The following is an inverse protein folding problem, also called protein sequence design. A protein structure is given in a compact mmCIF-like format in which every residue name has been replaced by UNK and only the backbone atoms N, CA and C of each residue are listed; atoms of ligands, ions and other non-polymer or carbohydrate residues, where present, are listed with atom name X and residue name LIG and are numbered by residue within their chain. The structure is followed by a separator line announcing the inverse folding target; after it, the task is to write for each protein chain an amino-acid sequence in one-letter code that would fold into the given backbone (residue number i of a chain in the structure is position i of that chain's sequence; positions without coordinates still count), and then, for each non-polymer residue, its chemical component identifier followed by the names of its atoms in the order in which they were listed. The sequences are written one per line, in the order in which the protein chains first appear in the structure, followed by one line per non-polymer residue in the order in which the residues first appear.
data_IF_976162125967
#
_entry.id   IF_976162125967
#
_cell.length_a   1.000
_cell.length_b   1.000
_cell.length_c   1.000
_cell.angle_alpha   90.00
_cell.angle_beta   90.00
_cell.angle_gamma   90.00
#
_symmetry.space_group_name_H-M   'P 1'
#
loop_
_entity.id
_entity.type
_entity.pdbx_description
1 polymer ?
#
# COMPACT_ATOMS: atom_id res chain seq x y z
N UNK A 1 17.54 -25.94 6.98
CA UNK A 1 16.77 -24.27 6.72
C UNK A 1 16.03 -24.12 7.94
N UNK A 2 15.69 -23.10 8.53
CA UNK A 2 15.26 -22.73 9.56
C UNK A 2 13.61 -22.07 9.26
N UNK A 3 12.42 -22.82 9.35
CA UNK A 3 11.31 -21.68 9.65
C UNK A 3 11.38 -20.81 10.16
N UNK A 4 10.00 -19.47 9.74
CA UNK A 4 10.05 -18.24 10.38
C UNK A 4 8.95 -18.25 10.60
N UNK A 5 8.27 -17.54 11.54
CA UNK A 5 7.07 -17.24 11.47
C UNK A 5 6.59 -16.02 12.34
N UNK A 6 5.32 -15.60 12.09
CA UNK A 6 4.50 -14.28 12.52
C UNK A 6 4.11 -14.15 14.11
N UNK A 7 3.90 -13.48 14.41
CA UNK A 7 3.34 -13.28 15.66
C UNK A 7 2.00 -13.74 15.30
N UNK A 8 1.07 -14.14 15.94
CA UNK A 8 -0.71 -14.53 15.75
C UNK A 8 -0.48 -15.57 14.65
N UNK A 9 0.82 -16.38 14.15
CA UNK A 9 0.51 -17.69 13.29
C UNK A 9 -0.07 -18.66 14.23
N UNK A 10 -0.98 -19.71 13.58
CA UNK A 10 -1.45 -20.76 14.04
C UNK A 10 -0.28 -21.76 13.00
N UNK A 11 0.01 -22.29 13.72
CA UNK A 11 1.21 -23.28 13.01
C UNK A 11 0.79 -24.89 13.52
N UNK A 12 0.39 -25.79 12.39
CA UNK A 12 0.38 -26.91 12.32
C UNK A 12 1.45 -27.57 11.69
N UNK A 13 2.15 -28.85 12.60
CA UNK A 13 3.30 -29.87 10.98
C UNK A 13 2.93 -31.00 11.73
N UNK A 14 3.31 -31.64 10.53
CA UNK A 14 2.94 -33.12 10.54
C UNK A 14 3.87 -33.73 10.30
N UNK A 15 5.21 -34.10 11.63
CA UNK A 15 6.37 -34.64 11.73
C UNK A 15 6.79 -35.45 13.08
N UNK A 16 7.73 -35.85 12.97
CA UNK A 16 8.42 -36.27 14.49
C UNK A 16 9.12 -35.17 15.05
N UNK A 17 8.89 -35.28 16.38
CA UNK A 17 9.35 -34.27 17.27
C UNK A 17 10.95 -35.04 17.44
N UNK A 18 12.04 -34.21 17.10
CA UNK A 18 13.51 -34.89 17.92
C UNK A 18 14.00 -34.43 19.21
N UNK A 19 13.76 -33.04 19.54
CA UNK A 19 14.22 -32.18 20.53
C UNK A 19 13.60 -30.95 21.32
N UNK A 20 13.47 -30.29 22.19
CA UNK A 20 12.87 -29.56 22.71
C UNK A 20 13.76 -28.75 24.24
N UNK A 21 14.34 -27.21 23.17
CA UNK A 21 14.66 -26.80 24.21
C UNK A 21 14.37 -25.36 24.52
N UNK A 22 13.92 -25.38 25.94
CA UNK A 22 13.36 -24.03 26.61
C UNK A 22 14.07 -22.92 26.68
N UNK A 23 15.44 -23.27 27.00
CA UNK A 23 16.65 -22.16 27.19
C UNK A 23 16.90 -21.11 25.62
N UNK A 24 16.76 -22.16 25.05
CA UNK A 24 17.25 -21.49 23.41
C UNK A 24 16.07 -21.30 22.56
N UNK A 25 14.90 -21.66 23.24
CA UNK A 25 13.16 -21.74 22.97
C UNK A 25 13.63 -22.56 20.96
N UNK A 26 14.05 -23.32 20.92
CA UNK A 26 13.83 -24.46 20.07
C UNK A 26 12.78 -25.70 19.59
N UNK A 27 12.44 -25.94 18.92
CA UNK A 27 11.54 -27.10 18.59
C UNK A 27 12.83 -28.05 17.52
N UNK A 28 12.90 -29.25 17.57
CA UNK A 28 13.22 -29.81 16.50
C UNK A 28 12.69 -30.61 16.31
N UNK A 29 12.43 -30.30 14.92
CA UNK A 29 11.74 -31.51 14.04
C UNK A 29 12.12 -32.67 13.21
N UNK A 30 11.68 -33.43 12.45
CA UNK A 30 12.00 -34.24 11.96
C UNK A 30 10.32 -34.03 10.59
N UNK A 31 10.73 -33.75 9.25
CA UNK A 31 9.72 -33.80 8.12
C UNK A 31 9.54 -34.38 7.13
N UNK A 32 9.40 -35.35 6.31
CA UNK A 32 9.53 -35.67 5.38
C UNK A 32 11.40 -36.05 5.46
N UNK A 33 11.92 -36.87 6.52
CA UNK A 33 13.04 -37.29 6.16
C UNK A 33 14.08 -35.72 6.17
N UNK A 34 13.88 -34.74 6.55
CA UNK A 34 14.67 -33.25 6.71
C UNK A 34 14.32 -32.95 7.92
N UNK A 35 15.81 -33.07 8.94
CA UNK A 35 15.42 -32.04 10.10
C UNK A 35 15.30 -30.66 10.29
N UNK A 36 14.40 -29.86 10.71
CA UNK A 36 14.38 -28.53 11.00
C UNK A 36 14.15 -28.37 12.44
N UNK A 37 15.02 -26.90 12.22
CA UNK A 37 15.14 -25.91 13.86
C UNK A 37 13.56 -25.28 13.82
N UNK A 38 13.04 -25.56 14.10
CA UNK A 38 12.00 -24.33 14.93
C UNK A 38 12.22 -23.02 15.67
N UNK A 39 12.46 -22.06 15.59
CA UNK A 39 12.91 -20.77 16.72
C UNK A 39 11.97 -20.40 17.18
N UNK A 40 11.21 -20.54 18.50
CA UNK A 40 9.70 -19.75 18.90
C UNK A 40 9.40 -18.29 19.24
N UNK A 41 11.29 -17.83 19.07
CA UNK A 41 11.22 -16.34 19.75
C UNK A 41 11.80 -16.01 18.02
N UNK A 42 11.66 -16.25 17.14
CA UNK A 42 12.25 -15.94 15.49
C UNK A 42 10.62 -15.33 15.26
N UNK A 43 10.10 -14.01 15.54
CA UNK A 43 9.30 -12.84 15.21
C UNK A 43 10.15 -12.65 14.13
N UNK A 44 9.30 -12.70 12.60
CA UNK A 44 9.61 -11.92 11.34
C UNK A 44 8.97 -10.64 11.64
N UNK A 45 9.63 -9.41 11.93
CA UNK A 45 8.94 -8.51 11.84
C UNK A 45 8.10 -8.11 10.36
N UNK A 46 7.16 -7.83 10.77
CA UNK A 46 5.62 -7.91 9.75
C UNK A 46 6.80 -6.40 8.57
N UNK A 47 6.49 -7.21 7.23
CA UNK A 47 7.16 -6.81 6.39
C UNK A 47 6.44 -4.82 5.92
N UNK A 48 7.20 -4.62 5.57
CA UNK A 48 7.51 -2.64 5.66
C UNK A 48 6.16 -2.42 4.74
N UNK A 49 5.16 -1.74 4.61
CA UNK A 49 3.89 -1.74 3.49
C UNK A 49 4.50 -1.05 2.38
N UNK A 50 4.62 -1.61 1.13
CA UNK A 50 5.10 -0.45 -0.24
C UNK A 50 4.14 0.40 -0.29
N UNK A 51 4.05 1.67 -0.96
CA UNK A 51 3.39 2.78 -1.39
C UNK A 51 2.75 2.10 -2.91
N UNK A 52 2.21 2.09 -3.36
CA UNK A 52 0.85 2.00 -4.40
C UNK A 52 0.37 3.34 -4.82
N UNK A 53 0.36 3.80 -6.04
CA UNK A 53 -0.77 4.59 -6.27
C UNK A 53 -1.96 3.88 -6.68
N UNK A 54 -2.87 4.71 -6.79
CA UNK A 54 -4.00 4.81 -6.41
C UNK A 54 -5.12 3.85 -7.19
N UNK A 55 -4.99 3.50 -8.35
CA UNK A 55 -5.34 3.05 -9.89
C UNK A 55 -4.81 1.48 -9.20
N UNK A 56 -3.71 1.10 -9.05
CA UNK A 56 -3.01 0.01 -8.73
C UNK A 56 -3.51 -0.71 -7.57
N UNK A 57 -4.08 0.46 -6.33
CA UNK A 57 -4.64 -0.12 -5.80
C UNK A 57 -6.06 -0.84 -5.97
N UNK A 58 -6.66 -0.25 -6.65
CA UNK A 58 -8.05 -0.53 -7.46
C UNK A 58 -8.05 -2.00 -7.86
N UNK A 59 -6.91 -1.62 -8.76
CA UNK A 59 -6.69 -3.46 -9.87
C UNK A 59 -6.41 -4.09 -8.84
N UNK A 60 -5.20 -4.24 -7.85
CA UNK A 60 -4.82 -4.94 -6.96
C UNK A 60 -6.53 -5.58 -5.91
N UNK A 61 -7.29 -4.69 -5.30
CA UNK A 61 -8.41 -4.98 -4.86
C UNK A 61 -9.69 -6.14 -5.86
N UNK A 62 -9.84 -5.47 -7.36
CA UNK A 62 -10.19 -6.07 -8.24
C UNK A 62 -9.65 -7.81 -8.36
N UNK A 63 -8.74 -7.91 -8.55
CA UNK A 63 -7.92 -8.92 -8.85
C UNK A 63 -8.35 -9.58 -7.47
N UNK A 64 -8.30 -9.13 -6.11
CA UNK A 64 -8.21 -10.15 -5.39
C UNK A 64 -9.77 -10.51 -4.66
N UNK A 65 -10.48 -9.52 -4.94
CA UNK A 65 -12.36 -10.25 -5.09
C UNK A 65 -12.38 -11.10 -6.10
N UNK A 66 -12.25 -11.13 -7.28
CA UNK A 66 -12.14 -12.46 -8.40
C UNK A 66 -11.84 -13.48 -7.93
N UNK A 67 -10.71 -13.89 -6.72
CA UNK A 67 -10.31 -14.36 -6.11
C UNK A 67 -10.21 -14.83 -4.85
N UNK A 68 -11.73 -14.86 -4.36
CA UNK A 68 -11.82 -14.37 -2.66
C UNK A 68 -10.89 -14.13 -1.72
N UNK A 69 -10.11 -13.32 -2.00
CA UNK A 69 -9.06 -13.37 -1.35
C UNK A 69 -7.36 -14.06 -0.85
N UNK A 70 -7.63 -14.64 -2.26
CA UNK A 70 -6.45 -15.20 -2.38
C UNK A 70 -5.45 -14.92 -3.22
N UNK A 71 -4.39 -14.36 -2.47
CA UNK A 71 -3.29 -13.59 -2.60
C UNK A 71 -2.55 -13.77 -4.11
N UNK A 72 -2.17 -15.18 -3.91
CA UNK A 72 -1.54 -15.97 -4.75
C UNK A 72 -2.48 -16.31 -6.23
N UNK A 73 -3.28 -16.36 -5.86
CA UNK A 73 -4.23 -16.40 -7.28
C UNK A 73 -4.86 -15.10 -8.27
N UNK A 74 -4.39 -14.12 -7.23
CA UNK A 74 -4.82 -12.79 -7.59
C UNK A 74 -3.37 -12.36 -8.15
N UNK A 75 -2.31 -12.28 -7.22
CA UNK A 75 -0.89 -12.41 -8.20
C UNK A 75 -0.57 -13.20 -9.45
N UNK A 76 -1.16 -14.25 -9.59
CA UNK A 76 -1.29 -15.33 -10.68
C UNK A 76 -1.49 -14.68 -11.99
N UNK A 77 -2.87 -14.27 -11.75
CA UNK A 77 -3.68 -13.83 -12.78
C UNK A 77 -3.30 -11.89 -13.40
N UNK A 78 -2.92 -11.44 -12.53
CA UNK A 78 -2.64 -9.90 -12.91
C UNK A 78 -1.04 -10.68 -13.48
N UNK A 79 -0.47 -10.90 -13.07
CA UNK A 79 0.94 -10.98 -14.00
C UNK A 79 0.29 -11.50 -15.47
N UNK A 80 -0.33 -12.51 -15.74
CA UNK A 80 -1.05 -13.45 -16.69
C UNK A 80 -1.51 -11.59 -17.51
N UNK A 81 -2.40 -11.67 -17.12
CA UNK A 81 -3.24 -10.42 -18.00
C UNK A 81 -2.57 -9.37 -18.43
N UNK A 82 -1.29 -8.88 -17.34
CA UNK A 82 -0.57 -7.86 -17.65
C UNK A 82 0.55 -8.38 -19.27
N UNK A 83 0.42 -9.33 -19.04
CA UNK A 83 1.63 -9.92 -19.94
C UNK A 83 1.03 -10.33 -21.44
N UNK A 84 -0.49 -10.98 -21.20
CA UNK A 84 -1.09 -11.00 -22.22
C UNK A 84 -1.82 -10.02 -23.28
N UNK A 85 -2.38 -9.24 -22.04
CA UNK A 85 -3.59 -7.96 -23.06
C UNK A 85 -2.86 -6.04 -22.31
N UNK A 86 -2.15 -6.44 -21.08
CA UNK A 86 -2.05 -5.18 -20.27
C UNK A 86 -3.60 -4.69 -19.94
N UNK A 87 -3.29 -4.10 -18.73
CA UNK A 87 -4.29 -3.16 -18.25
C UNK A 87 -4.79 -1.97 -18.78
N UNK A 88 -5.83 -1.96 -19.18
CA UNK A 88 -6.63 -0.63 -19.84
C UNK A 88 -6.00 0.52 -19.66
N UNK A 89 -5.15 0.87 -17.63
CA UNK A 89 -4.60 2.02 -17.81
C UNK A 89 -3.22 1.56 -18.07
N UNK A 90 -2.61 2.97 -18.71
CA UNK A 90 -1.04 2.53 -19.37
C UNK A 90 -0.38 3.15 -17.92
N UNK A 91 -0.87 3.67 -16.55
CA UNK A 91 -0.49 4.21 -15.65
C UNK A 91 0.12 3.13 -14.93
N UNK A 92 -0.68 1.45 -14.69
CA UNK A 92 -1.05 0.74 -13.73
C UNK A 92 0.12 -0.27 -14.46
N UNK A 93 0.35 -0.43 -16.03
CA UNK A 93 1.32 -0.96 -16.66
C UNK A 93 2.69 -0.26 -16.45
N UNK A 94 2.81 0.93 -16.56
CA UNK A 94 3.86 1.37 -16.13
C UNK A 94 4.55 1.26 -14.93
N UNK A 95 3.24 1.45 -13.82
CA UNK A 95 4.07 1.10 -12.47
C UNK A 95 4.74 -0.40 -12.51
N UNK A 96 3.77 -1.59 -13.03
CA UNK A 96 4.28 -2.57 -13.02
C UNK A 96 5.47 -2.81 -13.79
N UNK A 97 5.63 -2.15 -14.50
CA UNK A 97 7.20 -2.45 -15.19
C UNK A 97 8.34 -2.17 -15.00
N UNK A 98 7.86 -0.76 -13.92
CA UNK A 98 9.20 0.04 -13.38
C UNK A 98 9.29 -0.65 -12.03
N UNK A 99 8.09 -0.75 -11.23
CA UNK A 99 7.80 -1.54 -9.91
C UNK A 99 8.11 -2.97 -9.38
N UNK A 100 7.93 -3.48 -10.30
CA UNK A 100 7.42 -4.68 -10.55
C UNK A 100 7.44 -5.68 -8.69
N UNK A 101 8.90 -5.66 -8.58
CA UNK A 101 9.35 -6.16 -6.86
C UNK A 101 7.96 -5.43 -6.14
N UNK A 102 7.69 -4.12 -6.00
CA UNK A 102 6.89 -3.57 -4.98
C UNK A 102 5.39 -3.65 -5.12
N UNK A 103 5.27 -4.47 -6.90
CA UNK A 103 4.08 -4.87 -6.97
C UNK A 103 3.33 -5.97 -6.13
N UNK A 104 4.38 -7.11 -6.30
CA UNK A 104 4.36 -8.08 -5.79
C UNK A 104 4.41 -8.23 -4.25
N UNK A 105 5.15 -7.37 -3.47
CA UNK A 105 5.19 -7.16 -2.44
C UNK A 105 3.50 -6.54 -1.86
N UNK A 106 3.27 -5.84 -2.51
CA UNK A 106 1.87 -4.95 -2.48
C UNK A 106 0.50 -5.96 -2.39
N UNK A 107 0.39 -7.03 -3.44
CA UNK A 107 -0.58 -8.47 -3.32
C UNK A 107 -0.01 -8.89 -2.40
N UNK A 108 1.65 -9.38 -2.12
CA UNK A 108 1.79 -10.74 -0.90
C UNK A 108 1.32 -9.83 0.32
N UNK A 109 2.11 -8.84 0.97
CA UNK A 109 2.36 -8.51 2.20
C UNK A 109 1.21 -7.42 2.63
N UNK A 110 0.80 -6.16 1.60
CA UNK A 110 0.00 -5.55 1.98
C UNK A 110 0.57 -4.11 1.08
N UNK A 111 -0.35 -2.66 1.00
CA UNK A 111 0.40 -1.37 0.49
C UNK A 111 -0.31 -0.32 1.67
N UNK A 112 -0.06 0.69 1.39
CA UNK A 112 -0.30 2.14 1.73
C UNK A 112 -0.54 2.88 0.34
N UNK A 113 -1.73 3.33 0.16
CA UNK A 113 -1.71 3.66 -1.36
C UNK A 113 -1.31 5.43 -1.11
N UNK A 114 -0.68 5.82 -2.28
CA UNK A 114 -0.05 7.39 -2.22
C UNK A 114 -1.00 8.60 -2.26
N UNK A 115 -1.29 9.35 -1.37
CA UNK A 115 -2.02 10.22 -0.67
C UNK A 115 -1.67 10.94 -1.97
N UNK A 116 -2.08 12.13 -2.72
CA UNK A 116 -2.05 13.19 -3.85
C UNK A 116 -1.73 13.65 -2.91
N UNK A 117 -1.05 15.11 -3.43
CA UNK A 117 -0.34 16.36 -2.33
C UNK A 117 -1.56 17.09 -2.51
N UNK A 118 -1.96 17.54 -1.49
CA UNK A 118 -3.26 18.88 -1.28
C UNK A 118 -2.65 19.79 -1.17
N UNK A 119 -3.38 20.99 -1.93
CA UNK A 119 -2.94 22.65 -1.76
C UNK A 119 -3.92 23.12 -1.30
N UNK A 120 -4.18 24.68 -0.17
CA UNK A 120 -4.95 25.08 -0.49
C UNK A 120 -4.35 26.08 -1.26
N UNK A 121 -5.45 27.24 -2.23
CA UNK A 121 -4.70 28.09 -3.01
C UNK A 121 -4.93 30.26 -2.15
N UNK A 122 -3.84 30.37 -2.01
CA UNK A 122 -3.79 31.59 -1.52
C UNK A 122 -3.37 33.06 -2.24
N UNK A 123 -4.95 33.69 -2.66
CA UNK A 123 -4.98 34.59 -3.53
C UNK A 123 -4.05 36.14 -2.26
N UNK A 124 -3.41 36.79 -3.30
CA UNK A 124 -2.75 38.46 -2.42
C UNK A 124 -3.59 38.98 -2.23
N UNK A 125 -3.55 39.48 -0.78
CA UNK A 125 -4.61 40.09 -0.05
C UNK A 125 -6.03 39.88 0.27
N UNK A 126 -6.47 39.09 -0.26
CA UNK A 126 -7.92 38.68 -0.43
C UNK A 126 -8.22 37.58 0.70
N UNK A 127 -7.18 36.28 0.93
CA UNK A 127 -6.80 35.37 1.31
C UNK A 127 -7.37 34.31 1.01
N UNK A 128 -7.66 32.51 1.49
CA UNK A 128 -7.49 31.95 1.17
C UNK A 128 -9.14 31.04 0.21
N UNK A 129 -9.27 29.98 -1.26
CA UNK A 129 -10.08 30.25 -1.79
C UNK A 129 -10.78 29.09 -0.76
N UNK A 130 -11.94 28.83 -0.85
CA UNK A 130 -13.09 28.19 -0.26
C UNK A 130 -14.14 27.61 -1.42
N UNK A 131 -14.16 26.55 -1.86
CA UNK A 131 -15.33 25.83 -2.84
C UNK A 131 -16.28 25.68 -1.76
N UNK A 132 -17.28 26.85 -1.04
CA UNK A 132 -18.32 26.68 -0.24
C UNK A 132 -19.37 27.47 -1.17
N UNK A 133 -20.62 26.94 -1.80
CA UNK A 133 -21.31 27.93 -2.38
C UNK A 133 -22.40 29.32 -2.03
N UNK A 134 -21.52 29.14 -0.42
CA UNK A 134 -22.09 30.47 0.29
C UNK A 134 -20.45 31.15 0.73
N UNK A 135 -19.99 31.09 0.60
CA UNK A 135 -18.11 31.48 0.84
C UNK A 135 -17.20 31.38 -0.15
N UNK A 136 -16.97 32.44 -1.01
CA UNK A 136 -15.49 32.17 -1.76
C UNK A 136 -14.31 32.32 -1.44
N UNK A 137 -13.96 33.23 0.14
CA UNK A 137 -12.97 33.43 0.19
C UNK A 137 -13.51 33.48 2.17
N UNK A 138 -11.96 32.71 2.62
CA UNK A 138 -11.42 32.17 3.74
C UNK A 138 -10.32 32.93 4.56
N UNK A 139 -10.43 33.80 5.63
CA UNK A 139 -9.26 34.43 6.02
C UNK A 139 -7.94 33.59 7.18
N UNK A 140 -8.64 32.07 7.08
CA UNK A 140 -7.57 31.22 7.19
C UNK A 140 -7.67 29.92 6.66
N UNK A 141 -6.23 29.25 6.54
CA UNK A 141 -6.17 28.28 5.96
C UNK A 141 -7.17 27.06 6.33
N UNK A 142 -7.00 26.82 7.72
CA UNK A 142 -7.67 25.97 7.95
C UNK A 142 -9.13 25.63 7.40
N UNK A 143 -9.76 26.88 7.35
CA UNK A 143 -11.41 26.58 6.37
C UNK A 143 -10.95 26.83 4.82
N UNK A 144 -9.93 26.67 4.10
CA UNK A 144 -9.48 27.02 2.80
C UNK A 144 -10.07 25.34 2.30
N UNK A 145 -10.00 25.55 1.33
CA UNK A 145 -10.73 23.88 0.49
C UNK A 145 -9.27 23.77 0.33
N UNK A 146 -9.23 22.17 0.50
CA UNK A 146 -7.87 21.51 0.16
C UNK A 146 -8.22 20.77 -1.38
N UNK A 147 -6.89 20.82 -2.34
CA UNK A 147 -7.51 20.75 -3.77
C UNK A 147 -6.31 20.09 -4.12
N UNK A 148 -6.29 19.23 -4.83
CA UNK A 148 -5.24 18.76 -5.92
C UNK A 148 -4.74 19.59 -6.83
N UNK A 149 -3.30 19.43 -7.54
CA UNK A 149 -2.79 19.95 -8.33
C UNK A 149 -3.89 19.91 -9.79
N UNK A 150 -4.74 19.25 -10.20
CA UNK A 150 -5.17 18.89 -11.50
C UNK A 150 -6.72 19.67 -10.92
N UNK A 151 -7.28 19.63 -9.83
CA UNK A 151 -8.09 20.87 -9.60
C UNK A 151 -8.18 21.96 -9.53
N UNK A 152 -6.92 22.74 -9.25
CA UNK A 152 -6.63 24.07 -9.21
C UNK A 152 -6.81 24.41 -10.59
N UNK A 153 -5.62 23.37 -11.22
CA UNK A 153 -5.46 23.53 -12.67
C UNK A 153 -6.66 23.90 -13.71
N UNK A 154 -7.44 22.88 -13.46
CA UNK A 154 -8.73 22.98 -14.41
C UNK A 154 -9.81 24.25 -13.57
N UNK A 155 -9.85 24.93 -13.03
CA UNK A 155 -10.00 26.23 -12.54
C UNK A 155 -9.74 27.05 -13.05
N UNK A 156 -8.23 27.09 -13.04
CA UNK A 156 -7.15 28.35 -13.89
C UNK A 156 -6.02 27.98 -13.29
N UNK A 157 -5.12 28.10 -14.48
CA UNK A 157 -3.56 27.68 -14.39
C UNK A 157 -3.02 28.88 -13.57
N UNK A 158 -3.79 30.15 -13.24
CA UNK A 158 -3.77 31.33 -12.95
C UNK A 158 -3.13 31.19 -11.21
N UNK A 159 -4.00 29.79 -10.85
CA UNK A 159 -4.26 29.86 -9.25
C UNK A 159 -3.23 28.78 -9.17
N UNK A 160 -2.74 28.30 -9.40
CA UNK A 160 -1.37 27.42 -9.52
C UNK A 160 -0.54 28.18 -8.59
N UNK A 161 0.35 29.05 -9.61
CA UNK A 161 0.98 29.89 -9.21
C UNK A 161 1.07 29.97 -6.96
N UNK A 162 -0.46 30.26 -6.70
CA UNK A 162 -0.69 30.68 -5.06
C UNK A 162 -0.97 29.23 -4.64
N UNK A 163 -1.11 28.11 -5.17
CA UNK A 163 -0.88 26.76 -4.71
C UNK A 163 0.40 26.84 -3.25
N UNK A 164 -0.61 26.43 -2.21
CA UNK A 164 0.25 26.44 -0.82
C UNK A 164 0.18 24.68 -0.37
N UNK A 165 1.29 24.02 -0.26
CA UNK A 165 0.95 22.76 0.26
C UNK A 165 0.44 22.89 2.01
N UNK A 166 -0.45 21.57 1.88
CA UNK A 166 -1.10 21.22 2.95
C UNK A 166 -0.07 19.94 3.85
N UNK A 167 0.15 20.18 4.63
CA UNK A 167 0.76 18.95 5.95
C UNK A 167 -0.19 18.08 6.40
N UNK A 168 0.38 16.82 6.29
CA UNK A 168 -0.24 15.93 7.04
C UNK A 168 -0.34 16.23 8.59
N UNK A 169 -1.54 16.57 8.72
CA UNK A 169 -1.80 16.32 9.67
C UNK A 169 -2.71 18.04 10.73
N UNK A 170 -2.63 18.64 9.36
CA UNK A 170 -3.92 19.70 9.98
C UNK A 170 -5.18 19.31 9.34
N UNK A 171 -6.15 19.17 10.43
CA UNK A 171 -7.15 18.87 10.49
C UNK A 171 -8.07 19.51 11.45
#
# INVERSE_FOLDING_TARGET
MTQQFRTGDTVQFTGEIRGFDVDERTLEVSMNGLNRVIRMDSVVPAPALVVVPENVRDEIVLALHYHDQDKEKALYYMIEYYHAAGFEEESVNDFIANNFAKFVSAVLDGYTVEKEPLYCVKLPHLGFLAFDPTIELVAFKKFATKCTEAEIRALSELYWQFAVPVEEGEG
#
